data_IF_087656411174
#
_entry.id   IF_087656411174
#
_cell.length_a   1.000
_cell.length_b   1.000
_cell.length_c   1.000
_cell.angle_alpha   90.00
_cell.angle_beta   90.00
_cell.angle_gamma   90.00
#
_symmetry.space_group_name_H-M   'P 1'
#
loop_
_entity.id
_entity.type
_entity.pdbx_description
1 polymer ?
#
# COMPACT_ATOMS: atom_id res chain seq x y z
N UNK A 1 -11.79 10.59 -7.88
CA UNK A 1 -10.91 9.45 -7.93
C UNK A 1 -9.96 8.84 -6.89
N UNK A 2 -10.57 8.00 -6.27
CA UNK A 2 -9.31 7.81 -4.82
C UNK A 2 -7.97 7.43 -5.03
N UNK A 3 -7.01 8.35 -4.75
CA UNK A 3 -5.39 8.25 -4.84
C UNK A 3 -5.27 8.25 -2.96
N UNK A 4 -4.14 7.41 -2.70
CA UNK A 4 -3.25 7.47 -1.63
C UNK A 4 -2.14 7.68 -2.27
N UNK A 5 -1.07 8.30 -1.15
CA UNK A 5 -0.19 8.68 -1.37
C UNK A 5 0.73 8.57 0.33
N UNK A 6 1.19 7.70 1.38
CA UNK A 6 1.22 7.15 2.46
C UNK A 6 2.50 7.10 2.75
N UNK A 7 3.20 7.93 3.72
CA UNK A 7 4.62 7.59 4.03
C UNK A 7 4.44 6.84 5.64
N UNK A 8 4.76 6.10 5.87
CA UNK A 8 4.95 5.33 7.59
C UNK A 8 6.22 4.32 7.33
N UNK A 9 6.98 5.50 8.02
CA UNK A 9 8.54 5.57 8.45
C UNK A 9 9.52 5.41 7.07
N UNK A 10 10.23 4.20 6.64
CA UNK A 10 10.69 4.02 5.83
C UNK A 10 10.04 3.51 4.49
N UNK A 11 8.45 3.41 4.52
CA UNK A 11 7.77 2.45 3.92
C UNK A 11 6.88 3.54 3.28
N UNK A 12 7.01 3.78 1.48
CA UNK A 12 6.18 4.56 1.37
C UNK A 12 4.85 3.69 0.58
N UNK A 13 3.40 4.01 0.58
CA UNK A 13 2.71 3.37 -0.26
C UNK A 13 2.11 4.88 -1.03
N UNK A 14 1.77 4.15 -2.48
CA UNK A 14 1.20 5.08 -3.44
C UNK A 14 0.19 3.94 -3.97
N UNK A 15 -0.97 4.57 -4.04
CA UNK A 15 -2.19 3.32 -4.73
C UNK A 15 -3.21 4.33 -5.62
N UNK A 16 -4.17 4.08 -6.62
CA UNK A 16 -4.76 4.83 -7.14
C UNK A 16 -5.82 3.43 -7.98
N UNK A 17 -7.17 3.93 -7.87
CA UNK A 17 -8.20 3.44 -8.49
C UNK A 17 -8.00 3.42 -9.95
N UNK A 18 -7.95 2.18 -10.38
CA UNK A 18 -7.67 2.29 -12.06
C UNK A 18 -8.58 1.06 -12.54
N UNK A 19 -9.94 1.78 -12.69
CA UNK A 19 -11.15 1.01 -12.75
C UNK A 19 -11.82 0.43 -11.87
N UNK A 20 -11.74 -1.10 -12.41
CA UNK A 20 -12.33 -1.97 -10.89
C UNK A 20 -10.82 -2.54 -10.34
N UNK A 21 -9.81 -2.46 -10.89
CA UNK A 21 -8.44 -2.66 -9.95
C UNK A 21 -8.09 -1.58 -9.36
N UNK A 22 -6.82 -1.85 -7.81
CA UNK A 22 -6.29 -0.89 -7.57
C UNK A 22 -4.47 -1.21 -7.61
N UNK A 23 -4.15 0.00 -8.57
CA UNK A 23 -2.89 -0.10 -8.97
C UNK A 23 -2.04 0.75 -8.31
N UNK A 24 -0.56 0.25 -7.93
CA UNK A 24 0.21 1.55 -7.12
C UNK A 24 1.37 0.57 -7.28
N UNK A 25 2.20 1.51 -6.02
CA UNK A 25 3.69 0.96 -5.60
C UNK A 25 3.62 0.94 -4.25
N UNK A 26 4.49 -0.04 -3.97
CA UNK A 26 5.17 0.27 -2.48
C UNK A 26 6.93 0.32 -2.74
N UNK A 27 7.08 1.25 -1.91
CA UNK A 27 8.50 1.50 -1.79
C UNK A 27 9.02 1.31 -0.63
N UNK A 28 10.39 0.56 -0.22
CA UNK A 28 11.30 0.99 1.20
C UNK A 28 12.37 2.18 0.69
N UNK A 29 12.15 3.03 1.88
CA UNK A 29 13.10 3.45 1.35
C UNK A 29 14.40 3.74 2.70
N UNK A 30 15.82 4.01 2.32
CA UNK A 30 16.37 4.22 3.52
C UNK A 30 16.81 5.55 4.27
N UNK A 31 17.23 5.78 5.61
CA UNK A 31 17.32 6.86 6.21
C UNK A 31 18.18 7.83 5.37
N UNK A 32 18.38 7.89 4.59
CA UNK A 32 18.00 9.08 3.93
C UNK A 32 17.24 9.66 2.73
N UNK A 33 16.20 8.42 2.84
CA UNK A 33 14.89 8.89 2.25
C UNK A 33 15.20 8.52 0.75
N UNK A 34 16.72 7.81 0.20
CA UNK A 34 16.41 6.95 -0.89
C UNK A 34 16.16 6.19 -1.15
N UNK A 35 15.01 5.87 -1.91
CA UNK A 35 14.37 4.40 -2.61
C UNK A 35 15.31 3.38 -2.50
N UNK A 36 15.31 2.64 -2.28
CA UNK A 36 16.03 0.97 -2.22
C UNK A 36 15.38 0.02 -2.85
N UNK A 37 14.11 -0.29 -2.77
CA UNK A 37 12.80 -0.84 -3.71
C UNK A 37 11.81 -0.44 -3.59
N UNK A 38 11.56 -0.86 -4.90
CA UNK A 38 9.91 -0.25 -5.26
C UNK A 38 8.98 -1.71 -5.99
N UNK A 39 8.04 -1.84 -5.18
CA UNK A 39 7.27 -2.85 -5.73
C UNK A 39 6.01 -2.25 -6.12
N UNK A 40 6.03 -2.65 -7.67
CA UNK A 40 4.29 -2.28 -7.96
C UNK A 40 3.34 -3.61 -8.09
N UNK A 41 1.98 -3.08 -7.95
CA UNK A 41 1.13 -4.02 -7.69
C UNK A 41 -0.45 -3.90 -8.30
N UNK A 42 -0.97 -4.93 -9.06
CA UNK A 42 -2.26 -4.44 -9.83
C UNK A 42 -3.20 -5.43 -9.44
N UNK A 43 -3.96 -5.12 -8.40
CA UNK A 43 -4.79 -6.36 -7.04
C UNK A 43 -6.33 -6.06 -7.20
N UNK A 44 -7.29 -6.43 -7.40
CA UNK A 44 -8.73 -6.04 -7.84
C UNK A 44 -9.23 -5.91 -6.17
N UNK A 45 -8.53 -6.24 -5.35
CA UNK A 45 -8.98 -5.82 -3.49
C UNK A 45 -8.47 -5.39 -2.29
N UNK A 46 -8.52 -4.69 -1.74
CA UNK A 46 -7.70 -4.76 -0.81
C UNK A 46 -7.35 -5.08 0.08
N UNK A 47 -7.68 -6.20 0.57
CA UNK A 47 -7.37 -7.46 1.25
C UNK A 47 -6.06 -8.27 0.14
N UNK A 48 -5.81 -8.33 -1.21
CA UNK A 48 -4.75 -8.50 -1.87
C UNK A 48 -3.76 -7.94 -1.95
N UNK A 49 -4.25 -6.74 -1.92
CA UNK A 49 -3.10 -5.61 -1.40
C UNK A 49 -2.44 -5.69 0.12
N UNK A 50 -3.35 -5.93 0.87
CA UNK A 50 -2.74 -5.71 2.25
C UNK A 50 -1.47 -7.00 2.05
N UNK A 51 -2.67 -8.40 2.45
CA UNK A 51 -1.51 -9.77 2.38
C UNK A 51 -0.68 -9.60 0.79
N UNK A 52 -0.81 -9.71 -0.05
CA UNK A 52 0.14 -10.25 -1.08
C UNK A 52 1.28 -9.15 -1.30
N UNK A 53 0.90 -7.86 -0.92
CA UNK A 53 2.04 -6.78 -1.62
C UNK A 53 2.59 -5.95 0.42
N UNK A 54 1.61 -5.74 1.11
CA UNK A 54 2.16 -5.11 1.89
C UNK A 54 2.43 -6.14 3.69
N UNK A 55 2.04 -7.22 3.76
CA UNK A 55 2.50 -7.80 4.52
C UNK A 55 4.37 -8.59 4.25
N UNK A 56 4.95 -9.08 3.04
CA UNK A 56 5.61 -9.32 2.34
C UNK A 56 7.31 -8.28 2.97
N UNK A 57 6.62 -6.80 2.12
CA UNK A 57 7.45 -6.03 2.01
C UNK A 57 8.23 -5.17 3.16
N UNK A 58 6.42 -5.53 4.48
CA UNK A 58 7.24 -5.13 5.50
C UNK A 58 7.55 -5.86 6.59
N UNK A 59 7.86 -7.40 6.03
CA UNK A 59 8.69 -8.24 7.05
C UNK A 59 7.45 -8.94 7.59
N UNK A 60 6.33 -8.76 7.68
CA UNK A 60 4.92 -9.60 8.57
C UNK A 60 4.73 -8.34 9.64
N UNK A 61 5.30 -7.24 9.26
CA UNK A 61 4.68 -6.45 10.37
C UNK A 61 3.52 -5.61 10.44
N UNK A 62 2.38 -6.80 11.15
CA UNK A 62 0.89 -6.52 11.55
C UNK A 62 0.50 -4.64 11.34
N UNK A 63 1.63 -4.25 12.56
CA UNK A 63 1.46 -3.08 12.81
C UNK A 63 1.32 -2.06 11.29
N UNK A 64 2.00 -2.09 11.04
CA UNK A 64 2.20 -1.65 9.54
C UNK A 64 1.20 -1.22 8.84
N UNK A 65 1.36 -2.92 8.29
CA UNK A 65 0.29 -3.39 7.32
C UNK A 65 -1.53 -2.96 7.46
N UNK A 66 -1.89 -2.86 8.94
CA UNK A 66 -2.56 -2.42 9.39
C UNK A 66 -2.79 -0.85 9.39
N UNK A 67 -1.94 -0.19 9.67
CA UNK A 67 -2.31 1.10 9.41
C UNK A 67 -2.03 1.39 8.38
N UNK A 68 -1.62 0.77 7.26
CA UNK A 68 -1.47 1.28 5.23
C UNK A 68 -3.18 0.90 5.20
N UNK A 69 -3.72 0.06 5.69
CA UNK A 69 -5.26 -0.28 5.48
C UNK A 69 -5.66 0.21 5.78
N UNK A 70 -6.35 0.78 7.08
CA UNK A 70 -6.71 1.86 7.75
C UNK A 70 -6.36 2.89 6.63
N UNK A 71 -5.43 3.61 6.25
CA UNK A 71 -5.47 4.81 5.46
C UNK A 71 -6.10 4.52 3.57
N UNK A 72 -5.85 3.07 3.65
CA UNK A 72 -6.43 3.10 1.82
C UNK A 72 -8.11 2.86 2.46
N UNK A 73 -9.02 2.73 3.47
CA UNK A 73 -9.77 2.39 3.47
C UNK A 73 -10.45 4.11 3.33
N UNK A 74 -10.07 4.79 4.48
CA UNK A 74 -10.31 6.29 4.60
C UNK A 74 -9.82 7.15 3.48
N UNK A 75 -9.16 6.42 2.09
CA UNK A 75 -8.86 6.88 0.60
C UNK A 75 -10.02 6.44 -0.03
N UNK A 76 -10.80 5.80 0.70
CA UNK A 76 -12.15 5.47 -0.17
C UNK A 76 -11.72 3.89 -0.72
N UNK A 77 -10.75 3.30 -0.72
CA UNK A 77 -10.48 1.75 -1.51
C UNK A 77 -11.49 1.04 -0.07
N UNK A 78 -12.60 1.24 -0.30
CA UNK A 78 -13.52 0.02 0.46
C UNK A 78 -13.99 -0.93 -0.37
N UNK A 79 -13.61 -2.03 0.49
CA UNK A 79 -14.52 -3.77 -0.26
C UNK A 79 -15.73 -3.76 -0.24
N UNK A 80 -16.80 -3.63 -0.51
CA UNK A 80 -17.71 -4.40 -0.31
C UNK A 80 -17.82 -5.76 -0.04
N UNK A 81 -18.61 -6.25 1.10
CA UNK A 81 -18.66 -7.22 1.51
C UNK A 81 -19.30 -8.09 0.88
#
# INVERSE_FOLDING_TARGET
MSTINSSMGRYSLKARHAGDHIKGSIAINDEGGSQLTLQEFNEHYLDDVVNNVIYPITGGNKAIASAFREQMVKAGFIQPH
#
